data_IF_588882041777
#
_entry.id   IF_588882041777
#
_cell.length_a   1.000
_cell.length_b   1.000
_cell.length_c   1.000
_cell.angle_alpha   90.00
_cell.angle_beta   90.00
_cell.angle_gamma   90.00
#
_symmetry.space_group_name_H-M   'P 1'
#
loop_
_entity.id
_entity.type
_entity.pdbx_description
1 polymer ?
#
# COMPACT_ATOMS: atom_id res chain seq x y z
N UNK A 1 -2.15 -10.50 -22.50
CA UNK A 1 -2.45 -9.06 -22.65
C UNK A 1 -2.19 -8.49 -21.40
N UNK A 2 -1.33 -7.39 -21.58
CA UNK A 2 -0.94 -7.01 -20.43
C UNK A 2 -1.51 -5.63 -20.09
N UNK A 3 -1.97 -5.69 -18.61
CA UNK A 3 -2.70 -4.39 -17.80
C UNK A 3 -2.11 -3.42 -17.21
N UNK A 4 -2.55 -2.11 -17.00
CA UNK A 4 -1.82 -1.22 -16.24
C UNK A 4 -3.06 -0.46 -15.87
N UNK A 5 -3.25 0.00 -14.37
CA UNK A 5 -3.77 0.04 -13.79
C UNK A 5 -3.05 1.57 -12.38
N UNK A 6 -3.84 2.17 -12.27
CA UNK A 6 -3.58 3.26 -11.25
C UNK A 6 -4.05 3.24 -9.90
N UNK A 7 -3.47 2.85 -9.27
CA UNK A 7 -3.61 2.22 -8.11
C UNK A 7 -4.03 4.03 -6.62
N UNK A 8 -2.94 4.48 -6.88
CA UNK A 8 -2.80 5.51 -6.49
C UNK A 8 -2.11 6.63 -6.81
N UNK A 9 -2.27 7.87 -6.90
CA UNK A 9 -1.61 9.26 -7.35
C UNK A 9 -1.84 9.92 -6.13
N UNK A 10 -0.38 10.49 -5.33
CA UNK A 10 0.18 11.09 -4.58
C UNK A 10 -0.04 12.93 -4.92
N UNK A 11 -0.31 13.42 -4.00
CA UNK A 11 -0.45 14.58 -3.85
C UNK A 11 -0.12 15.21 -2.44
N UNK A 12 0.60 16.51 -2.69
CA UNK A 12 0.93 16.82 -1.65
C UNK A 12 -0.05 17.09 -0.78
N UNK A 13 -0.12 16.84 1.06
CA UNK A 13 1.30 16.42 1.59
C UNK A 13 1.21 14.58 1.69
N UNK A 14 0.92 14.01 0.82
CA UNK A 14 0.63 12.34 0.38
C UNK A 14 1.42 12.40 -0.93
N UNK A 15 1.96 12.70 -1.28
CA UNK A 15 2.67 12.89 -2.52
C UNK A 15 3.81 11.61 -2.70
N UNK A 16 4.76 11.21 -1.85
CA UNK A 16 5.87 10.17 -2.12
C UNK A 16 5.15 8.98 -2.39
N UNK A 17 5.38 7.91 -2.73
CA UNK A 17 4.77 6.87 -3.14
C UNK A 17 5.74 5.93 -3.47
N UNK A 18 6.52 4.66 -2.64
CA UNK A 18 7.53 3.89 -2.75
C UNK A 18 7.28 2.51 -2.09
N UNK A 19 8.15 1.60 -1.96
CA UNK A 19 7.98 0.50 -1.07
C UNK A 19 6.84 -0.36 -1.49
N UNK A 20 6.14 -0.39 -2.84
CA UNK A 20 5.00 -1.09 -3.06
C UNK A 20 5.32 -2.71 -2.95
N UNK A 21 4.60 -3.64 -2.30
CA UNK A 21 4.58 -4.75 -2.41
C UNK A 21 2.87 -4.83 -2.81
N UNK A 22 3.07 -5.84 -3.49
CA UNK A 22 1.21 -6.65 -3.65
C UNK A 22 1.26 -8.10 -3.13
N UNK A 23 0.01 -8.98 -2.47
CA UNK A 23 -0.31 -9.84 -1.94
C UNK A 23 -1.69 -9.93 -2.93
N UNK A 24 -2.01 -11.46 -3.25
CA UNK A 24 -3.35 -12.13 -3.43
C UNK A 24 -3.79 -13.25 -2.47
N UNK A 25 -5.07 -13.00 -1.36
CA UNK A 25 -5.35 -13.45 -0.30
C UNK A 25 -6.05 -14.65 -1.29
N UNK A 26 -6.47 -15.81 -0.36
CA UNK A 26 -6.61 -17.17 -0.42
C UNK A 26 -8.27 -17.09 -1.43
N UNK A 27 -9.12 -15.78 -0.91
CA UNK A 27 -10.11 -15.22 -1.61
C UNK A 27 -9.91 -14.87 -2.82
N UNK A 28 -8.86 -14.62 -3.68
CA UNK A 28 -8.63 -13.68 -4.89
C UNK A 28 -8.64 -12.11 -4.49
N UNK A 29 -8.97 -11.70 -3.75
CA UNK A 29 -8.54 -10.29 -3.10
C UNK A 29 -7.11 -9.91 -3.36
N UNK A 30 -6.80 -8.87 -4.38
CA UNK A 30 -5.84 -8.44 -4.42
C UNK A 30 -5.21 -7.41 -3.33
N UNK A 31 -4.27 -7.09 -2.61
CA UNK A 31 -3.58 -5.96 -1.58
C UNK A 31 -2.58 -5.52 -1.63
N UNK A 32 -2.39 -4.05 -2.27
CA UNK A 32 -1.11 -3.19 -2.25
C UNK A 32 -0.89 -2.42 -1.12
N UNK A 33 0.11 -2.78 -0.45
CA UNK A 33 0.55 -1.78 0.59
C UNK A 33 1.90 -0.98 0.12
N UNK A 34 1.86 0.08 0.32
CA UNK A 34 3.05 0.89 0.23
C UNK A 34 2.64 2.19 0.53
N UNK A 35 4.17 2.74 0.96
CA UNK A 35 4.77 3.90 1.71
C UNK A 35 4.49 5.48 0.86
N UNK A 36 3.78 6.12 1.67
CA UNK A 36 3.26 7.47 1.39
C UNK A 36 3.32 8.46 2.61
N UNK A 37 2.71 9.96 2.60
CA UNK A 37 2.79 10.56 3.14
C UNK A 37 3.52 11.52 3.04
N UNK A 38 4.62 12.60 3.42
CA UNK A 38 4.79 13.48 2.51
C UNK A 38 5.83 13.36 1.24
N UNK A 39 6.19 14.66 1.00
CA UNK A 39 6.60 15.32 -0.38
C UNK A 39 7.56 14.41 -1.16
N UNK A 40 8.68 13.88 -0.28
CA UNK A 40 9.87 12.89 -0.23
C UNK A 40 10.12 11.79 0.58
N UNK A 41 11.00 11.16 0.10
CA UNK A 41 11.78 9.99 1.03
C UNK A 41 13.55 10.61 1.23
N UNK A 42 13.44 10.86 2.52
CA UNK A 42 13.02 10.46 3.99
C UNK A 42 12.45 11.61 4.15
N UNK A 43 10.92 11.61 4.91
CA UNK A 43 10.30 12.97 5.26
C UNK A 43 9.76 12.09 6.69
N UNK A 44 9.68 12.69 7.73
CA UNK A 44 8.81 12.37 9.07
C UNK A 44 7.31 11.55 8.95
N UNK A 45 6.30 12.25 8.17
CA UNK A 45 5.12 12.17 7.64
C UNK A 45 4.88 10.61 6.70
N UNK A 46 6.23 10.40 6.57
CA UNK A 46 6.26 9.42 5.82
C UNK A 46 5.45 7.67 6.97
N UNK A 47 3.51 7.25 6.17
CA UNK A 47 3.76 6.20 7.08
C UNK A 47 2.73 5.17 5.37
N UNK A 48 2.65 3.60 6.32
CA UNK A 48 2.18 2.74 5.58
C UNK A 48 0.54 3.24 5.35
N UNK A 49 0.48 3.00 4.01
CA UNK A 49 -1.35 2.69 3.46
C UNK A 49 -1.67 1.80 2.57
N UNK A 50 -2.81 0.93 2.39
CA UNK A 50 -3.18 0.14 1.49
C UNK A 50 -4.43 0.29 0.81
N UNK A 51 -4.58 -0.27 -0.39
CA UNK A 51 -5.37 -0.12 -0.99
C UNK A 51 -5.75 -1.61 -1.43
N UNK A 52 -7.30 -2.30 -1.69
CA UNK A 52 -7.45 -3.78 -2.13
C UNK A 52 -8.31 -3.55 -3.67
N UNK A 53 -8.39 -4.85 -4.33
CA UNK A 53 -9.26 -4.98 -5.56
C UNK A 53 -9.73 -6.06 -5.09
N UNK A 54 -11.25 -6.22 -5.31
CA UNK A 54 -12.33 -7.80 -5.77
C UNK A 54 -12.33 -7.74 -6.63
N UNK A 55 -12.14 -7.32 -7.80
CA UNK A 55 -12.21 -7.60 -9.18
C UNK A 55 -11.41 -8.06 -10.17
N UNK A 56 -9.98 -8.55 -9.50
CA UNK A 56 -8.92 -8.56 -10.39
C UNK A 56 -8.52 -7.17 -10.65
N UNK A 57 -7.92 -6.46 -9.85
CA UNK A 57 -7.58 -5.58 -10.39
C UNK A 57 -8.28 -4.40 -11.68
N UNK A 58 -9.23 -4.76 -11.28
CA UNK A 58 -9.93 -3.68 -12.00
C UNK A 58 -10.47 -2.29 -11.37
N UNK A 59 -10.94 -2.27 -10.61
CA UNK A 59 -11.09 -1.45 -9.12
C UNK A 59 -10.81 -1.32 -8.43
N UNK A 60 -9.82 -0.56 -7.40
CA UNK A 60 -9.56 -0.60 -6.49
C UNK A 60 -10.20 0.95 -4.82
N UNK A 61 -10.28 0.26 -4.16
CA UNK A 61 -10.72 0.29 -2.78
C UNK A 61 -9.59 2.04 -2.50
N UNK A 62 -10.45 3.00 -1.71
CA UNK A 62 -9.80 4.15 -1.80
C UNK A 62 -8.48 3.71 -0.32
N UNK A 63 -7.64 4.66 -0.16
CA UNK A 63 -6.38 3.71 0.16
C UNK A 63 -6.53 4.51 2.00
N UNK A 64 -6.38 3.38 2.56
CA UNK A 64 -6.65 3.26 4.28
C UNK A 64 -4.60 3.40 4.61
N UNK A 65 -5.29 4.03 6.12
CA UNK A 65 -3.47 3.74 7.20
C UNK A 65 -3.76 2.62 7.44
N UNK A 66 -2.71 1.44 7.09
CA UNK A 66 -2.11 0.83 7.92
C UNK A 66 -0.98 1.19 9.72
N UNK A 67 -0.14 1.80 9.13
CA UNK A 67 0.65 2.50 10.36
C UNK A 67 1.33 3.94 9.81
N UNK A 68 0.86 4.28 11.11
CA UNK A 68 1.57 6.00 11.14
C UNK A 68 1.90 5.95 12.13
N UNK A 69 3.01 6.83 12.55
CA UNK A 69 3.84 7.44 14.01
C UNK A 69 3.54 8.92 13.74
N UNK A 70 3.64 9.16 14.96
CA UNK A 70 3.40 11.19 15.23
C UNK A 70 5.11 11.25 14.97
N UNK A 71 6.33 10.52 15.40
CA UNK A 71 7.24 10.66 15.84
C UNK A 71 8.68 10.55 14.74
N UNK A 72 8.19 9.85 14.03
CA UNK A 72 9.47 8.78 13.04
C UNK A 72 8.06 8.59 11.66
N UNK A 73 8.72 8.00 10.53
CA UNK A 73 8.83 7.57 9.20
C UNK A 73 8.38 6.02 9.49
N UNK A 74 7.53 5.34 8.79
CA UNK A 74 7.33 4.54 8.85
C UNK A 74 8.13 3.70 7.24
N UNK A 75 8.49 2.65 7.05
CA UNK A 75 8.86 2.22 5.79
C UNK A 75 8.56 0.50 5.93
N UNK A 76 8.00 0.02 5.16
CA UNK A 76 7.81 -1.55 5.13
C UNK A 76 8.80 -2.42 4.27
N UNK A 77 9.05 -3.88 4.46
CA UNK A 77 10.45 -4.29 4.32
C UNK A 77 9.73 -5.82 3.58
N UNK A 78 8.87 -6.51 4.07
CA UNK A 78 8.15 -7.29 3.37
C UNK A 78 6.63 -6.77 3.97
N UNK A 79 5.69 -7.93 2.57
CA UNK A 79 4.66 -8.29 3.07
C UNK A 79 4.42 -9.64 2.40
N UNK A 80 3.71 -10.28 3.67
CA UNK A 80 3.40 -12.47 2.91
C UNK A 80 2.10 -12.87 3.89
N UNK A 81 1.75 -13.69 3.14
CA UNK A 81 0.60 -14.33 4.19
C UNK A 81 1.39 -15.99 4.77
N UNK A 82 1.32 -15.42 6.18
CA UNK A 82 1.53 -16.37 7.25
C UNK A 82 0.80 -18.19 6.84
N UNK A 83 1.06 -19.09 6.96
CA UNK A 83 0.49 -20.39 7.20
C UNK A 83 -1.31 -20.49 7.69
N UNK A 84 -1.48 -19.43 8.03
CA UNK A 84 -3.09 -19.58 8.44
C UNK A 84 -3.89 -18.75 7.07
N UNK A 85 -3.24 -17.97 6.23
CA UNK A 85 -3.36 -16.98 5.33
C UNK A 85 -3.98 -15.38 5.44
N UNK A 86 -3.36 -15.60 6.71
CA UNK A 86 -3.03 -14.01 7.38
C UNK A 86 -2.18 -13.54 6.55
N UNK A 87 -2.36 -11.75 6.24
CA UNK A 87 -1.51 -10.89 5.97
C UNK A 87 -0.77 -10.25 6.60
N UNK A 88 0.23 -10.49 7.10
CA UNK A 88 1.51 -9.88 7.58
C UNK A 88 2.54 -8.79 6.95
#
# INVERSE_FOLDING_TARGET
MDRKYLVYKGSSPNHCCCDQALCILPNGRMVVAFMTGGDKEPELDNHLRCCWSDDRGKTWSQPIVILRYPDRACCMTQMYLDMNGHLV
#
